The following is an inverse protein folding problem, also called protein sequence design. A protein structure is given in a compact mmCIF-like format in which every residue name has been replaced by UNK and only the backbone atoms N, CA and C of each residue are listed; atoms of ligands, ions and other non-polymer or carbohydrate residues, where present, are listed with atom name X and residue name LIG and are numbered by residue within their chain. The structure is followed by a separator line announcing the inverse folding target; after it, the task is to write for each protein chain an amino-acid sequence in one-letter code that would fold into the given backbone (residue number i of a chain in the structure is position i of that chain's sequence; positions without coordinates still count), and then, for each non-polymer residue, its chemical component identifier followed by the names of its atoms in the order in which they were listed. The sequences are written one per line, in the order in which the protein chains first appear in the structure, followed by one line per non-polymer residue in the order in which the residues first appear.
data_IF_250300625909
#
_entry.id   IF_250300625909
#
_cell.length_a   1.000
_cell.length_b   1.000
_cell.length_c   1.000
_cell.angle_alpha   90.00
_cell.angle_beta   90.00
_cell.angle_gamma   90.00
#
_symmetry.space_group_name_H-M   'P 1'
#
loop_
_entity.id
_entity.type
_entity.pdbx_description
1 polymer ?
#
# COMPACT_ATOMS: atom_id res chain seq x y z
N UNK A 1 -25.64 -22.91 19.67
CA UNK A 1 -25.95 -23.43 17.88
C UNK A 1 -27.31 -23.67 17.41
N UNK A 2 -27.41 -22.70 17.11
CA UNK A 2 -28.89 -22.31 16.39
C UNK A 2 -29.01 -23.08 15.24
N UNK A 3 -30.40 -23.94 15.44
CA UNK A 3 -30.23 -25.43 14.61
C UNK A 3 -31.40 -24.52 13.42
N UNK A 4 -30.94 -24.75 12.18
CA UNK A 4 -31.71 -24.43 10.94
C UNK A 4 -31.98 -22.82 10.13
N UNK A 5 -31.21 -21.78 10.28
CA UNK A 5 -30.80 -20.96 9.57
C UNK A 5 -31.57 -21.90 7.90
N UNK A 6 -32.72 -21.02 7.46
CA UNK A 6 -33.01 -21.47 5.81
C UNK A 6 -32.08 -20.55 5.10
N UNK A 7 -31.18 -20.82 4.40
CA UNK A 7 -30.27 -20.08 3.18
C UNK A 7 -31.23 -20.13 1.48
N UNK A 8 -31.21 -19.07 1.08
CA UNK A 8 -32.12 -19.67 -0.27
C UNK A 8 -31.08 -18.79 -0.93
N UNK A 9 -30.57 -19.29 -1.95
CA UNK A 9 -29.07 -18.98 -2.62
C UNK A 9 -29.95 -18.75 -4.40
N UNK A 10 -29.62 -17.86 -4.96
CA UNK A 10 -30.32 -17.62 -6.37
C UNK A 10 -28.98 -17.21 -7.12
N UNK A 11 -28.91 -17.90 -8.48
CA UNK A 11 -27.78 -17.19 -9.20
C UNK A 11 -28.20 -16.35 -10.54
N UNK A 12 -27.58 -15.80 -11.63
CA UNK A 12 -27.83 -14.68 -12.04
C UNK A 12 -29.02 -15.18 -12.79
N UNK A 13 -29.26 -16.26 -13.31
CA UNK A 13 -30.24 -17.63 -14.39
C UNK A 13 -31.50 -17.71 -13.39
N UNK A 14 -31.53 -17.34 -12.18
CA UNK A 14 -33.46 -17.07 -11.44
C UNK A 14 -33.34 -18.42 -10.63
N UNK A 15 -32.13 -19.19 -10.61
CA UNK A 15 -31.95 -20.92 -9.85
C UNK A 15 -32.15 -20.85 -8.51
N UNK A 16 -32.94 -20.98 -7.94
CA UNK A 16 -32.83 -21.07 -6.56
C UNK A 16 -32.93 -22.49 -5.77
N UNK A 17 -31.66 -22.21 -4.48
CA UNK A 17 -31.70 -23.70 -3.98
C UNK A 17 -31.83 -23.21 -2.27
N UNK A 18 -32.46 -23.73 -1.79
CA UNK A 18 -32.80 -23.59 -0.33
C UNK A 18 -31.92 -25.13 0.58
N UNK A 19 -31.27 -24.47 1.36
CA UNK A 19 -30.43 -25.53 2.09
C UNK A 19 -30.99 -25.52 3.51
N UNK A 20 -30.64 -25.87 4.64
CA UNK A 20 -30.86 -25.86 6.27
C UNK A 20 -29.04 -25.51 6.54
N UNK A 21 -28.59 -24.71 7.34
CA UNK A 21 -27.51 -24.77 8.31
C UNK A 21 -26.75 -26.10 8.99
N UNK A 22 -25.38 -26.60 8.83
CA UNK A 22 -25.05 -27.52 9.31
C UNK A 22 -25.07 -27.65 10.70
N UNK A 23 -24.56 -28.70 11.46
CA UNK A 23 -24.59 -28.07 12.67
C UNK A 23 -23.76 -27.26 13.58
N UNK A 24 -22.78 -27.12 12.53
CA UNK A 24 -21.70 -26.22 12.87
C UNK A 24 -21.94 -24.36 12.17
N UNK A 25 -23.04 -23.99 11.58
CA UNK A 25 -24.22 -23.08 11.24
C UNK A 25 -23.30 -22.63 9.92
N UNK A 26 -22.85 -23.48 9.25
CA UNK A 26 -22.40 -23.42 7.51
C UNK A 26 -23.15 -23.90 6.59
N UNK A 27 -23.10 -23.32 5.63
CA UNK A 27 -24.04 -23.57 4.18
C UNK A 27 -22.74 -23.79 3.48
N UNK A 28 -22.62 -24.99 2.73
CA UNK A 28 -22.02 -25.67 1.49
C UNK A 28 -23.30 -25.26 0.87
N UNK A 29 -22.38 -24.46 -0.14
CA UNK A 29 -23.86 -24.64 -1.71
C UNK A 29 -22.96 -25.14 -3.15
N UNK A 30 -22.97 -26.43 -3.46
CA UNK A 30 -22.33 -27.24 -4.35
C UNK A 30 -22.79 -26.37 -6.00
N UNK A 31 -22.06 -26.23 -6.74
CA UNK A 31 -22.20 -25.96 -7.97
C UNK A 31 -23.29 -25.24 -8.50
N UNK A 32 -23.22 -23.68 -7.61
CA UNK A 32 -23.79 -22.40 -8.90
C UNK A 32 -22.46 -22.16 -9.72
N UNK A 33 -22.77 -22.33 -11.46
CA UNK A 33 -21.81 -22.05 -12.38
C UNK A 33 -22.13 -21.11 -12.79
N UNK A 34 -21.34 -20.19 -12.48
CA UNK A 34 -21.13 -18.83 -12.98
C UNK A 34 -22.20 -17.68 -12.86
N UNK A 35 -21.66 -16.61 -11.71
CA UNK A 35 -22.42 -15.55 -11.62
C UNK A 35 -22.04 -15.31 -10.23
N UNK A 36 -21.53 -14.65 -9.70
CA UNK A 36 -21.42 -14.18 -8.08
C UNK A 36 -23.26 -14.49 -7.31
N UNK A 37 -22.81 -15.20 -6.51
CA UNK A 37 -24.15 -15.47 -6.03
C UNK A 37 -24.83 -14.66 -4.90
N UNK A 38 -26.28 -14.16 -4.87
CA UNK A 38 -27.07 -13.22 -3.96
C UNK A 38 -27.07 -14.95 -2.73
N UNK A 39 -26.69 -14.41 -1.92
CA UNK A 39 -27.07 -15.39 -0.60
C UNK A 39 -28.43 -14.50 0.58
N UNK A 40 -29.47 -15.11 0.72
CA UNK A 40 -29.87 -14.74 1.81
C UNK A 40 -30.40 -15.80 2.56
N UNK A 41 -29.57 -15.02 3.58
CA UNK A 41 -30.12 -15.70 4.98
C UNK A 41 -31.24 -15.13 5.75
N UNK A 42 -32.41 -16.26 6.33
CA UNK A 42 -33.04 -15.37 7.20
C UNK A 42 -33.23 -16.33 8.42
N UNK A 43 -32.77 -15.84 9.75
CA UNK A 43 -33.19 -16.12 10.76
C UNK A 43 -34.54 -16.03 11.12
N UNK A 44 -34.95 -18.08 11.20
CA UNK A 44 -36.66 -18.13 11.58
C UNK A 44 -36.57 -18.14 12.83
N UNK A 45 -35.56 -18.34 13.82
CA UNK A 45 -35.88 -17.79 15.28
C UNK A 45 -36.10 -16.68 15.86
N UNK A 46 -36.34 -15.48 15.54
CA UNK A 46 -36.83 -14.47 16.09
C UNK A 46 -37.80 -13.20 14.22
N UNK A 47 -38.66 -13.63 14.39
CA UNK A 47 -39.77 -12.79 13.05
C UNK A 47 -39.44 -11.17 13.02
N UNK A 48 -38.88 -10.95 14.45
CA UNK A 48 -38.41 -8.94 14.23
C UNK A 48 -36.50 -8.99 13.78
N UNK A 49 -35.86 -9.35 13.49
CA UNK A 49 -34.34 -9.42 13.06
C UNK A 49 -34.13 -10.76 11.48
N UNK A 50 -35.07 -10.06 10.79
CA UNK A 50 -34.27 -10.42 8.99
C UNK A 50 -32.79 -9.75 8.99
N UNK A 51 -31.89 -10.88 9.12
CA UNK A 51 -30.95 -10.65 9.35
C UNK A 51 -30.09 -11.42 7.44
N UNK A 52 -30.62 -10.98 6.78
CA UNK A 52 -30.74 -11.20 5.46
C UNK A 52 -29.45 -10.37 4.45
N UNK A 53 -28.37 -10.80 4.17
CA UNK A 53 -27.41 -9.78 3.51
C UNK A 53 -27.21 -10.77 2.37
N UNK A 54 -27.17 -9.78 1.32
CA UNK A 54 -26.37 -10.34 -0.09
C UNK A 54 -24.84 -9.99 -0.17
N UNK A 55 -23.85 -10.75 -0.73
CA UNK A 55 -22.87 -10.92 -0.94
C UNK A 55 -22.79 -11.32 -2.09
N UNK A 56 -21.88 -9.92 -3.22
CA UNK A 56 -20.93 -10.05 -4.52
C UNK A 56 -19.78 -9.78 -4.09
N UNK A 57 -19.11 -11.04 -5.06
CA UNK A 57 -17.87 -11.32 -5.18
C UNK A 57 -17.17 -10.65 -6.49
N UNK A 58 -16.41 -9.55 -6.82
CA UNK A 58 -16.39 -9.17 -7.72
C UNK A 58 -14.82 -9.34 -7.77
N UNK A 59 -13.91 -9.74 -9.03
CA UNK A 59 -12.42 -9.72 -9.36
C UNK A 59 -12.32 -7.78 -9.64
N UNK A 60 -10.57 -7.74 -9.96
CA UNK A 60 -10.30 -6.10 -10.18
C UNK A 60 -10.67 -5.52 -10.98
N UNK A 61 -11.22 -6.48 -11.54
CA UNK A 61 -12.54 -5.22 -12.85
C UNK A 61 -13.85 -5.19 -13.42
N UNK A 62 -14.17 -5.59 -11.77
CA UNK A 62 -15.59 -5.39 -11.35
C UNK A 62 -16.41 -6.66 -12.02
N UNK A 63 -15.55 -7.65 -12.67
CA UNK A 63 -16.54 -8.87 -13.31
C UNK A 63 -16.56 -9.72 -12.23
N UNK A 64 -18.03 -10.47 -11.76
CA UNK A 64 -18.49 -11.28 -10.98
C UNK A 64 -17.24 -12.66 -10.51
N UNK A 65 -16.96 -13.06 -9.66
CA UNK A 65 -15.38 -14.22 -9.64
C UNK A 65 -16.55 -15.75 -9.42
N UNK A 66 -16.78 -15.88 -10.87
CA UNK A 66 -17.62 -17.59 -11.02
C UNK A 66 -17.14 -18.74 -10.38
N UNK A 67 -17.70 -19.19 -9.87
CA UNK A 67 -17.26 -20.67 -8.68
C UNK A 67 -17.19 -20.11 -7.31
N UNK A 68 -17.13 -18.67 -6.82
CA UNK A 68 -16.78 -18.38 -5.00
C UNK A 68 -17.65 -18.96 -4.66
N UNK A 69 -17.28 -19.65 -3.37
CA UNK A 69 -17.83 -20.19 -2.38
C UNK A 69 -18.17 -19.58 -1.53
N UNK A 70 -19.32 -19.12 -0.72
CA UNK A 70 -19.32 -17.46 0.12
C UNK A 70 -20.54 -18.40 1.30
N UNK A 71 -19.75 -18.26 2.68
CA UNK A 71 -20.44 -18.87 4.15
C UNK A 71 -20.54 -17.34 4.65
N UNK A 72 -21.85 -17.45 5.10
CA UNK A 72 -22.30 -16.35 6.40
C UNK A 72 -22.66 -17.15 7.83
N UNK A 73 -21.98 -16.50 8.89
CA UNK A 73 -21.81 -17.16 10.09
C UNK A 73 -23.19 -16.83 10.79
N UNK A 74 -23.79 -17.38 12.01
CA UNK A 74 -24.04 -17.03 13.27
C UNK A 74 -24.01 -15.25 13.89
N UNK A 75 -22.98 -15.10 13.60
CA UNK A 75 -22.40 -13.49 14.45
C UNK A 75 -22.76 -12.62 12.76
N UNK A 76 -23.02 -12.91 11.78
CA UNK A 76 -22.84 -12.34 10.47
C UNK A 76 -21.70 -12.17 9.91
N UNK A 77 -20.73 -12.76 10.51
CA UNK A 77 -19.29 -12.76 9.35
C UNK A 77 -19.17 -13.39 7.89
N UNK A 78 -18.50 -13.16 7.10
CA UNK A 78 -18.82 -13.21 5.48
C UNK A 78 -17.48 -14.47 5.11
N UNK A 79 -17.46 -15.33 4.98
CA UNK A 79 -16.45 -16.45 4.55
C UNK A 79 -16.74 -16.46 2.95
N UNK A 80 -15.36 -16.27 2.04
CA UNK A 80 -15.47 -16.37 0.18
C UNK A 80 -14.01 -17.47 0.66
N UNK A 81 -15.05 -18.32 -0.46
CA UNK A 81 -13.72 -19.05 -0.90
C UNK A 81 -13.88 -19.18 -2.58
N UNK A 82 -12.49 -18.76 -3.53
CA UNK A 82 -12.33 -18.61 -4.74
C UNK A 82 -12.25 -20.04 -4.66
N UNK A 83 -12.43 -20.02 -6.24
CA UNK A 83 -12.20 -21.10 -7.37
C UNK A 83 -10.88 -21.55 -6.79
N UNK A 84 -10.61 -23.12 -7.03
CA UNK A 84 -9.13 -23.40 -7.07
C UNK A 84 -8.37 -23.03 -8.24
N UNK A 85 -8.69 -22.31 -8.89
CA UNK A 85 -7.20 -21.57 -9.72
C UNK A 85 -6.97 -20.21 -10.08
N UNK A 86 -7.84 -19.27 -8.92
CA UNK A 86 -7.75 -18.34 -8.25
C UNK A 86 -6.24 -18.02 -7.39
N UNK A 87 -5.90 -17.06 -7.59
CA UNK A 87 -4.52 -17.07 -7.12
C UNK A 87 -4.58 -15.10 -6.63
N UNK A 88 -4.76 -15.06 -5.75
CA UNK A 88 -4.13 -13.28 -5.33
C UNK A 88 -3.04 -12.44 -5.71
N UNK A 89 -1.51 -13.75 -6.14
CA UNK A 89 -0.49 -12.98 -6.54
C UNK A 89 -0.33 -12.73 -7.91
N UNK A 90 -1.91 -14.00 -8.85
CA UNK A 90 -1.34 -13.56 -10.33
C UNK A 90 -2.84 -12.75 -11.00
N UNK A 91 -3.99 -13.14 -9.90
CA UNK A 91 -5.56 -12.63 -10.41
C UNK A 91 -5.77 -11.70 -9.70
N UNK A 92 -4.89 -11.20 -8.71
CA UNK A 92 -5.05 -9.43 -7.81
C UNK A 92 -6.37 -9.69 -6.81
N UNK A 93 -6.43 -8.29 -6.11
CA UNK A 93 -7.47 -8.67 -5.44
C UNK A 93 -8.91 -8.98 -5.99
N UNK A 94 -9.91 -9.30 -4.77
CA UNK A 94 -11.16 -9.24 -4.50
C UNK A 94 -12.30 -8.27 -4.19
N UNK A 95 -12.99 -7.94 -4.48
CA UNK A 95 -13.89 -6.80 -3.78
C UNK A 95 -14.75 -8.01 -3.31
N UNK A 96 -15.52 -7.46 -2.01
CA UNK A 96 -16.69 -7.94 -1.14
C UNK A 96 -18.16 -7.61 -1.08
N UNK A 97 -19.27 -7.24 -1.55
CA UNK A 97 -19.78 -6.63 -0.87
C UNK A 97 -21.27 -6.86 -0.36
N UNK A 98 -21.52 -6.28 0.77
CA UNK A 98 -22.16 -6.43 1.55
C UNK A 98 -23.72 -5.85 2.05
N UNK A 99 -24.60 -5.84 1.26
CA UNK A 99 -26.03 -5.88 1.55
C UNK A 99 -26.95 -5.95 2.10
N UNK A 100 -28.07 -5.42 3.12
CA UNK A 100 -29.23 -5.88 3.20
C UNK A 100 -30.38 -6.32 2.04
N UNK A 101 -31.54 -6.70 2.54
CA UNK A 101 -32.32 -7.27 1.47
C UNK A 101 -33.49 -6.13 0.81
N UNK A 102 -32.48 -4.71 1.00
CA UNK A 102 -33.29 -3.47 0.53
C UNK A 102 -32.06 -2.93 -0.44
N UNK A 103 -30.65 -3.95 -0.02
CA UNK A 103 -29.68 -3.49 -1.31
C UNK A 103 -29.33 -1.95 -1.06
N UNK A 104 -29.28 -2.04 0.83
CA UNK A 104 -28.47 -0.69 1.52
C UNK A 104 -26.97 -1.30 2.13
N UNK A 105 -26.70 -0.72 1.79
CA UNK A 105 -24.45 -1.20 2.37
C UNK A 105 -24.54 -1.41 3.66
N UNK A 106 -23.68 -2.61 4.24
CA UNK A 106 -24.10 -2.81 5.25
C UNK A 106 -22.27 -2.69 5.86
N UNK A 107 -22.07 -1.84 6.75
CA UNK A 107 -20.66 -1.32 7.45
C UNK A 107 -20.14 -2.32 7.77
N UNK A 108 -18.76 -2.10 8.65
CA UNK A 108 -18.58 -2.90 9.49
C UNK A 108 -18.70 -4.66 9.46
N UNK A 109 -18.84 -5.13 8.57
CA UNK A 109 -19.30 -6.64 8.36
C UNK A 109 -17.31 -6.98 8.52
N UNK A 110 -17.32 -8.53 9.29
CA UNK A 110 -16.01 -9.29 9.21
C UNK A 110 -16.11 -9.53 7.96
N UNK A 111 -15.18 -10.01 7.13
CA UNK A 111 -14.89 -10.76 5.87
C UNK A 111 -13.65 -11.47 5.62
N UNK A 112 -13.75 -12.65 5.85
CA UNK A 112 -11.90 -13.17 5.10
C UNK A 112 -12.78 -14.14 4.12
N UNK A 113 -11.68 -14.27 2.87
CA UNK A 113 -11.63 -14.52 1.63
C UNK A 113 -10.16 -15.60 1.65
N UNK A 114 -10.73 -16.43 1.34
CA UNK A 114 -9.42 -17.93 1.00
C UNK A 114 -9.56 -18.12 -0.46
N UNK A 115 -8.08 -17.73 -1.40
CA UNK A 115 -7.81 -18.23 -2.86
C UNK A 115 -7.91 -19.79 -2.92
N UNK A 116 -7.98 -20.16 -4.20
CA UNK A 116 -7.56 -21.51 -4.42
C UNK A 116 -6.10 -21.87 -4.06
N UNK A 117 -5.37 -21.56 -3.80
CA UNK A 117 -3.94 -21.31 -3.34
C UNK A 117 -4.35 -21.96 -1.51
N UNK A 118 -4.87 -21.71 -1.19
CA UNK A 118 -5.30 -21.55 0.35
C UNK A 118 -4.57 -20.30 1.04
N UNK A 119 -4.38 -19.20 0.17
CA UNK A 119 -3.44 -17.77 0.60
C UNK A 119 -4.97 -16.88 1.58
N UNK A 120 -5.36 -16.76 2.61
CA UNK A 120 -6.58 -15.95 3.33
C UNK A 120 -6.24 -14.59 3.75
N UNK A 121 -7.07 -13.64 3.72
CA UNK A 121 -6.90 -12.70 3.07
C UNK A 121 -8.48 -11.71 4.50
N UNK A 122 -8.22 -11.02 5.38
CA UNK A 122 -9.35 -10.75 6.40
C UNK A 122 -9.42 -9.22 6.21
N UNK A 123 -10.55 -8.56 6.47
CA UNK A 123 -11.00 -7.60 6.62
C UNK A 123 -12.47 -7.32 6.73
N UNK A 124 -12.74 -5.69 7.48
CA UNK A 124 -14.06 -5.36 7.38
C UNK A 124 -14.85 -4.06 6.13
N UNK A 125 -15.98 -4.51 5.91
CA UNK A 125 -16.65 -3.94 5.18
C UNK A 125 -16.85 -2.21 5.32
N UNK A 126 -16.33 -1.26 4.71
CA UNK A 126 -16.75 -0.02 5.03
C UNK A 126 -17.82 0.24 4.92
N UNK A 127 -18.40 1.53 4.86
CA UNK A 127 -19.52 2.62 4.65
C UNK A 127 -20.32 2.45 3.86
N UNK A 128 -19.73 1.88 2.51
CA UNK A 128 -20.00 1.78 1.14
C UNK A 128 -20.70 0.21 1.73
N UNK A 129 -20.92 -0.45 2.28
CA UNK A 129 -20.71 -2.05 2.40
C UNK A 129 -19.79 -2.76 1.81
N UNK A 130 -18.66 -2.52 1.20
CA UNK A 130 -17.35 -3.05 0.41
C UNK A 130 -15.87 -4.08 1.25
N UNK A 131 -15.66 -4.49 1.19
CA UNK A 131 -14.16 -4.57 1.24
C UNK A 131 -13.30 -4.99 -0.16
N UNK A 132 -12.04 -4.76 -0.23
CA UNK A 132 -11.18 -5.53 -1.24
C UNK A 132 -10.41 -6.17 -0.25
N UNK A 133 -10.02 -7.37 -1.16
CA UNK A 133 -9.11 -8.24 -0.04
C UNK A 133 -8.15 -9.34 -1.05
N UNK A 134 -6.91 -9.19 -0.61
CA UNK A 134 -6.02 -8.75 0.14
C UNK A 134 -6.23 -7.08 -0.32
N UNK A 135 -5.84 -6.50 0.77
CA UNK A 135 -5.58 -4.76 1.44
C UNK A 135 -4.34 -5.33 1.18
N UNK A 136 -3.47 -3.93 0.39
CA UNK A 136 -2.47 -3.78 0.49
C UNK A 136 -2.14 -2.27 1.45
N UNK A 137 -1.47 -2.63 2.70
CA UNK A 137 -0.98 -0.83 3.29
C UNK A 137 0.30 -0.41 2.83
N UNK A 138 0.13 0.61 2.57
CA UNK A 138 1.19 1.90 2.52
C UNK A 138 1.48 2.46 3.24
N UNK A 139 2.92 2.01 4.10
CA UNK A 139 2.83 2.65 5.51
C UNK A 139 3.38 4.80 5.14
N UNK A 140 2.93 5.17 6.20
CA UNK A 140 3.96 6.67 6.19
C UNK A 140 5.19 6.68 6.66
N UNK A 141 6.12 6.78 5.58
CA UNK A 141 7.79 6.62 5.72
C UNK A 141 7.82 8.17 6.39
N UNK A 142 7.07 9.12 5.83
CA UNK A 142 7.45 10.59 6.20
C UNK A 142 6.80 10.94 7.47
N UNK A 143 7.83 12.06 8.16
CA UNK A 143 7.16 12.83 9.19
C UNK A 143 7.39 14.37 9.35
N UNK A 144 6.20 15.03 9.79
CA UNK A 144 6.22 16.23 9.76
C UNK A 144 7.55 17.01 11.05
N UNK A 145 7.64 18.14 11.19
CA UNK A 145 8.56 18.42 12.14
C UNK A 145 7.95 18.95 13.42
N UNK A 146 8.27 18.92 14.58
CA UNK A 146 7.37 19.05 15.70
C UNK A 146 6.39 20.64 16.44
N UNK A 147 7.00 21.35 14.76
CA UNK A 147 6.34 23.03 14.52
C UNK A 147 5.12 22.39 13.73
N UNK A 148 4.66 21.77 13.50
CA UNK A 148 3.68 21.14 12.62
C UNK A 148 3.22 21.65 10.67
N UNK A 149 5.05 21.31 10.25
CA UNK A 149 5.23 21.90 8.84
C UNK A 149 5.87 20.09 8.76
N UNK A 150 5.94 20.50 6.93
CA UNK A 150 6.63 19.02 6.46
C UNK A 150 7.92 19.31 5.53
N UNK A 151 8.02 21.13 5.26
CA UNK A 151 9.44 21.53 4.92
C UNK A 151 10.03 21.30 3.39
N UNK A 152 8.32 21.39 2.43
CA UNK A 152 8.67 21.05 1.00
C UNK A 152 9.66 21.42 0.70
N UNK A 153 10.19 22.42 0.50
CA UNK A 153 10.87 23.30 -0.35
C UNK A 153 12.32 23.09 0.26
N UNK A 154 12.55 22.75 1.72
CA UNK A 154 13.93 22.54 2.74
C UNK A 154 14.65 21.36 1.56
N UNK A 155 15.91 21.61 2.02
CA UNK A 155 16.86 20.65 1.50
C UNK A 155 16.75 19.76 2.62
N UNK A 156 17.02 18.27 2.18
CA UNK A 156 16.74 17.88 3.07
C UNK A 156 18.49 16.63 3.70
N UNK A 157 18.57 16.47 4.97
CA UNK A 157 19.67 16.39 5.85
C UNK A 157 20.29 14.65 4.94
N UNK A 158 21.15 14.75 5.00
CA UNK A 158 21.93 12.91 4.81
C UNK A 158 20.91 12.05 6.13
N UNK A 159 21.00 12.89 7.69
CA UNK A 159 19.89 11.83 8.45
C UNK A 159 18.69 11.66 8.13
N UNK A 160 17.86 12.98 7.45
CA UNK A 160 16.59 12.42 7.31
C UNK A 160 16.33 11.74 6.12
N UNK A 161 17.12 11.47 4.98
CA UNK A 161 17.42 11.00 3.67
C UNK A 161 17.53 8.86 4.30
N UNK A 162 18.79 9.14 5.13
CA UNK A 162 18.38 7.74 5.86
C UNK A 162 17.41 7.23 7.12
N UNK A 163 16.98 8.22 7.59
CA UNK A 163 15.54 7.64 8.38
C UNK A 163 14.20 6.96 7.55
N UNK A 164 14.21 7.70 6.72
CA UNK A 164 13.24 7.68 5.32
C UNK A 164 13.55 6.27 5.12
N UNK A 165 14.75 5.73 4.50
CA UNK A 165 15.16 4.49 3.77
C UNK A 165 15.30 3.60 4.90
N UNK A 166 15.63 3.86 5.93
CA UNK A 166 15.32 2.59 7.03
C UNK A 166 14.04 2.36 7.50
N UNK A 167 13.13 3.27 7.78
CA UNK A 167 11.72 2.63 7.79
C UNK A 167 10.82 2.02 6.43
N UNK A 168 11.69 2.60 5.60
CA UNK A 168 10.87 2.05 4.44
C UNK A 168 11.70 0.14 3.98
N UNK A 169 12.75 0.33 4.88
CA UNK A 169 13.15 -1.48 4.42
C UNK A 169 12.54 -2.18 5.80
N UNK A 170 12.25 -1.43 6.61
CA UNK A 170 11.97 -2.11 8.33
C UNK A 170 10.46 -2.49 7.93
N UNK A 171 9.45 -1.51 7.85
CA UNK A 171 8.28 -1.47 7.36
C UNK A 171 8.31 -2.78 6.22
N UNK A 172 9.35 -2.73 5.21
CA UNK A 172 8.74 -4.23 3.85
C UNK A 172 9.39 -5.09 4.50
N UNK A 173 10.35 -5.48 5.73
CA UNK A 173 10.37 -6.83 6.01
C UNK A 173 9.76 -6.80 7.03
N UNK A 174 8.77 -6.25 7.42
CA UNK A 174 7.97 -6.41 9.12
C UNK A 174 9.31 -6.70 10.16
N UNK A 175 10.18 -6.13 10.15
CA UNK A 175 11.21 -6.33 10.96
C UNK A 175 11.24 -4.68 12.01
N UNK A 176 11.32 -5.08 13.30
CA UNK A 176 11.72 -3.92 14.00
C UNK A 176 13.07 -2.86 13.68
N UNK A 177 12.96 -1.87 13.42
CA UNK A 177 14.20 -1.18 13.87
C UNK A 177 15.28 -1.69 14.54
N UNK A 178 16.76 -1.54 14.27
CA UNK A 178 17.09 -2.47 15.30
C UNK A 178 18.12 -1.59 16.33
N UNK A 179 17.83 -2.31 17.40
CA UNK A 179 18.20 -1.05 18.96
C UNK A 179 19.34 -0.63 18.89
N UNK A 180 20.49 -1.09 17.98
CA UNK A 180 21.90 -0.60 17.46
C UNK A 180 22.03 0.49 17.12
N UNK A 181 22.59 1.11 17.83
CA UNK A 181 23.07 2.31 17.52
C UNK A 181 24.54 2.46 17.18
N UNK A 182 25.19 1.40 17.38
CA UNK A 182 26.95 2.03 17.08
C UNK A 182 26.94 1.62 15.13
N UNK A 183 27.84 2.69 14.88
CA UNK A 183 27.91 2.96 13.54
C UNK A 183 29.62 2.72 13.74
N UNK A 184 30.27 2.67 12.43
CA UNK A 184 31.35 3.01 12.01
C UNK A 184 32.12 4.37 11.73
N UNK A 185 31.11 5.41 11.67
CA UNK A 185 31.25 6.63 11.28
C UNK A 185 32.05 7.43 12.34
N UNK A 186 32.49 7.56 12.69
CA UNK A 186 33.47 8.48 13.83
C UNK A 186 32.79 9.85 14.13
N UNK A 187 31.79 10.62 13.24
CA UNK A 187 31.23 11.94 13.28
C UNK A 187 29.22 11.21 13.64
N UNK A 188 28.88 10.24 13.42
CA UNK A 188 27.65 9.79 14.07
C UNK A 188 27.79 9.29 15.56
N UNK A 189 27.01 10.55 16.36
CA UNK A 189 27.12 10.30 17.95
C UNK A 189 25.86 9.33 18.11
N UNK A 190 26.13 7.90 18.70
CA UNK A 190 25.10 7.11 19.28
C UNK A 190 23.94 7.69 20.58
N UNK A 191 24.02 8.80 20.43
CA UNK A 191 23.03 9.51 21.36
C UNK A 191 22.10 9.98 20.58
N UNK A 192 22.68 10.92 18.83
CA UNK A 192 22.10 11.08 18.22
C UNK A 192 20.78 10.12 17.53
N UNK A 193 19.68 11.08 17.20
CA UNK A 193 18.43 11.02 16.60
C UNK A 193 18.24 9.87 15.91
N UNK A 194 19.60 10.33 14.83
CA UNK A 194 19.30 9.22 13.33
C UNK A 194 20.46 8.30 13.62
N UNK A 195 21.44 7.94 14.58
CA UNK A 195 22.10 6.89 15.13
C UNK A 195 21.81 5.94 14.49
N UNK A 196 20.69 5.02 14.84
CA UNK A 196 19.70 3.88 14.63
C UNK A 196 19.99 3.44 13.32
N UNK A 197 19.27 4.18 12.82
CA UNK A 197 19.31 4.57 10.67
C UNK A 197 20.12 4.35 10.49
N UNK A 198 21.10 5.23 10.73
CA UNK A 198 22.20 5.24 9.83
C UNK A 198 23.18 3.61 10.08
N UNK A 199 23.20 3.57 11.12
CA UNK A 199 23.82 1.83 11.92
C UNK A 199 23.22 0.59 10.99
N UNK A 200 21.91 0.87 10.75
CA UNK A 200 21.08 -0.66 9.90
C UNK A 200 21.29 0.03 9.05
N UNK A 201 21.23 1.05 7.78
CA UNK A 201 21.84 0.96 6.76
C UNK A 201 23.02 1.14 6.40
N UNK A 202 23.98 1.10 6.81
CA UNK A 202 25.42 1.02 6.98
C UNK A 202 25.65 -0.82 7.19
N UNK A 203 24.95 -1.60 7.98
CA UNK A 203 25.10 -2.29 8.15
C UNK A 203 24.96 -3.46 6.89
N UNK A 204 23.44 -3.14 6.28
CA UNK A 204 22.94 -3.35 4.92
C UNK A 204 23.64 -3.14 3.62
N UNK A 205 24.90 -2.04 3.62
CA UNK A 205 25.60 -1.61 2.83
C UNK A 205 25.06 -1.09 2.19
N UNK A 206 23.71 -0.25 2.17
CA UNK A 206 22.59 0.80 1.57
C UNK A 206 23.68 2.30 1.18
N UNK A 207 23.89 2.72 2.75
CA UNK A 207 24.63 4.06 2.86
C UNK A 207 26.65 3.42 3.25
N UNK A 208 26.96 4.18 2.63
CA UNK A 208 28.56 3.72 2.83
C UNK A 208 29.64 5.16 3.13
N UNK A 209 28.96 6.23 3.51
CA UNK A 209 29.94 7.36 3.83
C UNK A 209 31.08 7.91 3.07
N UNK A 210 31.85 9.01 3.38
CA UNK A 210 32.56 9.63 2.15
C UNK A 210 33.88 9.41 2.50
N UNK A 211 35.15 9.52 1.81
CA UNK A 211 36.48 9.02 1.29
C UNK A 211 37.29 9.71 2.44
N UNK A 212 36.82 10.24 3.48
CA UNK A 212 37.12 10.84 5.07
C UNK A 212 36.75 10.04 6.15
N UNK A 213 36.14 8.88 5.94
CA UNK A 213 35.51 8.05 6.79
C UNK A 213 34.25 8.32 7.85
N UNK A 214 33.86 9.45 7.26
CA UNK A 214 32.96 10.11 8.15
C UNK A 214 31.21 9.95 7.37
N UNK A 215 30.29 10.06 8.17
CA UNK A 215 28.76 9.92 7.32
C UNK A 215 28.35 11.20 7.12
N UNK A 216 28.56 12.54 7.38
CA UNK A 216 28.27 13.73 7.62
C UNK A 216 26.80 14.20 7.75
N UNK A 217 26.14 13.79 8.99
CA UNK A 217 24.61 13.52 8.70
C UNK A 217 23.92 14.97 8.64
N UNK A 218 24.64 16.24 9.17
CA UNK A 218 23.45 17.25 8.78
C UNK A 218 23.91 17.87 7.95
N UNK A 219 25.04 17.36 6.64
CA UNK A 219 24.77 18.03 5.10
C UNK A 219 23.68 17.92 4.89
N UNK A 220 23.52 18.76 4.08
CA UNK A 220 22.21 18.33 2.37
C UNK A 220 22.83 17.39 1.52
N UNK A 221 21.64 16.32 1.80
CA UNK A 221 22.15 15.51 0.61
C UNK A 221 21.94 16.05 -0.78
N UNK A 222 22.91 15.48 -1.72
CA UNK A 222 22.69 15.89 -3.50
C UNK A 222 22.03 14.83 -4.35
N UNK A 223 21.94 15.04 -5.18
CA UNK A 223 20.57 14.75 -6.02
C UNK A 223 21.20 13.05 -6.35
N UNK A 224 22.49 13.37 -6.88
CA UNK A 224 23.50 11.79 -7.10
C UNK A 224 23.08 10.89 -6.34
N UNK A 225 23.78 11.47 -4.79
CA UNK A 225 23.86 10.77 -3.71
C UNK A 225 22.64 9.97 -3.21
N UNK A 226 21.51 10.81 -3.65
CA UNK A 226 20.13 10.44 -2.93
C UNK A 226 19.71 9.60 -3.83
N UNK A 227 20.10 9.45 -5.59
CA UNK A 227 19.85 8.17 -6.26
C UNK A 227 20.63 7.02 -6.09
N UNK A 228 21.60 7.37 -5.85
CA UNK A 228 22.90 5.58 -5.35
C UNK A 228 22.12 5.45 -4.09
N UNK A 229 21.15 6.09 -2.93
CA UNK A 229 20.78 5.51 -2.39
C UNK A 229 19.87 4.71 -2.46
N UNK A 230 19.07 5.28 -3.18
CA UNK A 230 17.74 4.50 -3.80
C UNK A 230 17.62 3.49 -4.97
N UNK A 231 18.68 3.25 -5.34
CA UNK A 231 19.20 2.46 -6.41
C UNK A 231 19.62 1.18 -5.79
N UNK A 232 20.20 1.54 -4.16
CA UNK A 232 20.81 0.22 -3.41
C UNK A 232 19.76 0.04 -2.89
N UNK A 233 18.84 0.69 -2.27
CA UNK A 233 17.73 0.03 -1.69
C UNK A 233 17.21 -0.69 -2.39
N UNK A 234 16.99 -0.11 -3.76
CA UNK A 234 15.80 -1.22 -4.81
C UNK A 234 16.35 -2.40 -4.87
N UNK A 235 17.47 -2.08 -5.25
CA UNK A 235 18.27 -3.83 -5.13
C UNK A 235 18.22 -4.72 -3.91
N UNK A 236 17.83 -3.94 -2.89
CA UNK A 236 18.09 -4.74 -1.23
C UNK A 236 16.43 -5.09 -1.65
N UNK A 237 15.45 -4.05 -2.06
CA UNK A 237 14.32 -4.51 -1.71
C UNK A 237 14.13 -5.69 -3.18
N UNK A 238 14.52 -6.18 -3.87
CA UNK A 238 14.77 -6.76 -5.01
C UNK A 238 13.53 -6.29 -5.97
N UNK A 239 13.16 -5.17 -6.03
CA UNK A 239 12.27 -4.23 -6.80
C UNK A 239 12.73 -4.86 -8.30
N UNK A 240 10.73 -5.23 -8.94
CA UNK A 240 11.28 -5.64 -10.18
C UNK A 240 11.48 -4.18 -10.98
N UNK A 241 12.86 -4.12 -12.21
CA UNK A 241 12.96 -3.32 -12.64
C UNK A 241 12.72 -3.05 -14.61
N UNK A 242 12.19 -1.97 -14.59
CA UNK A 242 11.41 -1.91 -15.97
C UNK A 242 12.76 -1.16 -17.03
N UNK A 243 13.13 -1.72 -17.78
CA UNK A 243 14.58 -1.19 -19.06
C UNK A 243 13.42 0.03 -19.79
N UNK A 244 13.30 1.00 -19.82
CA UNK A 244 13.06 2.26 -20.49
C UNK A 244 14.11 2.85 -21.45
N UNK A 245 13.48 3.32 -22.48
CA UNK A 245 14.69 3.73 -23.90
C UNK A 245 15.33 4.89 -22.98
N UNK A 246 15.26 5.45 -21.34
CA UNK A 246 15.54 7.09 -21.23
C UNK A 246 16.65 6.64 -20.20
N UNK A 247 17.83 7.18 -19.59
CA UNK A 247 18.36 6.99 -19.07
C UNK A 247 20.03 7.77 -19.18
N UNK A 248 20.01 8.19 -19.94
CA UNK A 248 21.26 9.80 -20.33
C UNK A 248 21.29 11.26 -20.00
N UNK A 249 21.65 11.52 -19.35
CA UNK A 249 21.78 13.41 -19.07
C UNK A 249 23.00 13.42 -19.86
N UNK A 250 22.98 14.57 -20.63
CA UNK A 250 24.10 15.24 -21.08
C UNK A 250 25.15 15.71 -19.86
N UNK A 251 25.26 15.98 -18.50
CA UNK A 251 25.76 16.61 -17.70
C UNK A 251 26.32 15.54 -16.61
N UNK A 252 25.88 14.40 -17.00
CA UNK A 252 26.51 12.81 -16.42
C UNK A 252 27.24 12.05 -17.18
N UNK A 253 28.45 12.08 -17.28
CA UNK A 253 29.45 11.54 -17.92
C UNK A 253 29.62 9.89 -17.86
N UNK A 254 30.35 8.98 -18.90
CA UNK A 254 30.01 7.40 -18.46
C UNK A 254 31.31 7.63 -17.15
N UNK A 255 32.44 8.17 -17.10
CA UNK A 255 32.93 8.12 -15.88
C UNK A 255 32.46 8.71 -14.98
N UNK A 256 31.59 8.92 -14.40
CA UNK A 256 30.83 9.78 -13.80
C UNK A 256 30.56 8.71 -12.27
N UNK A 257 31.10 8.55 -11.35
CA UNK A 257 30.86 7.80 -10.43
C UNK A 257 29.58 7.12 -9.98
N UNK A 258 28.17 7.99 -10.14
CA UNK A 258 26.93 8.11 -9.79
C UNK A 258 26.50 7.14 -11.07
N UNK A 259 26.92 7.18 -12.30
CA UNK A 259 26.31 6.81 -14.02
C UNK A 259 25.57 6.35 -13.81
N UNK A 260 25.56 5.03 -13.24
CA UNK A 260 25.42 3.96 -13.11
C UNK A 260 23.83 3.82 -12.79
N UNK A 261 23.82 4.54 -11.14
CA UNK A 261 22.71 4.57 -10.30
C UNK A 261 21.54 5.46 -11.15
N UNK A 262 22.87 6.40 -11.40
CA UNK A 262 21.56 7.63 -12.37
C UNK A 262 20.75 7.24 -13.75
N UNK A 263 21.33 6.22 -14.54
CA UNK A 263 20.97 5.76 -15.45
C UNK A 263 19.79 4.72 -15.09
N UNK A 264 20.02 3.67 -14.07
CA UNK A 264 19.52 2.86 -13.31
C UNK A 264 17.86 3.52 -12.87
N UNK A 265 17.58 4.46 -12.09
CA UNK A 265 16.82 5.52 -11.64
C UNK A 265 15.96 5.92 -12.93
N UNK A 266 16.75 6.28 -14.15
CA UNK A 266 16.08 6.69 -15.29
C UNK A 266 15.25 6.05 -16.25
N UNK A 267 15.88 4.43 -16.16
CA UNK A 267 15.06 3.51 -16.95
C UNK A 267 14.23 3.22 -16.14
N UNK A 268 14.27 3.34 -14.91
CA UNK A 268 12.68 2.66 -13.81
C UNK A 268 11.75 4.06 -13.81
N UNK A 269 11.79 5.10 -14.52
CA UNK A 269 10.80 6.49 -14.45
C UNK A 269 11.52 7.04 -12.95
N UNK A 270 12.32 6.55 -11.84
CA UNK A 270 11.94 6.84 -10.98
C UNK A 270 12.55 8.58 -10.85
N UNK A 271 13.65 8.98 -11.60
CA UNK A 271 13.92 10.00 -12.32
C UNK A 271 13.57 10.19 -13.37
N UNK A 272 13.11 12.24 -13.81
CA UNK A 272 13.46 12.40 -14.83
C UNK A 272 14.54 13.71 -14.86
N UNK A 273 14.91 14.36 -15.58
CA UNK A 273 15.78 15.86 -15.83
C UNK A 273 14.74 16.59 -15.57
N UNK A 274 15.85 17.59 -15.42
CA UNK A 274 14.65 18.95 -15.91
C UNK A 274 14.46 19.60 -17.01
N UNK A 275 13.66 20.63 -16.52
CA UNK A 275 13.40 21.27 -17.71
C UNK A 275 14.64 21.65 -19.13
N UNK A 276 15.59 22.10 -19.20
CA UNK A 276 16.75 21.99 -19.37
C UNK A 276 17.76 20.97 -20.17
N UNK A 277 17.03 19.68 -19.76
CA UNK A 277 17.27 18.16 -19.99
C UNK A 277 18.37 17.55 -19.55
N UNK A 278 19.02 18.60 -18.65
CA UNK A 278 20.38 17.64 -17.01
C UNK A 278 19.57 17.32 -16.20
N UNK A 279 20.60 16.65 -15.30
CA UNK A 279 19.53 16.00 -14.43
C UNK A 279 20.65 16.52 -12.79
N UNK A 280 21.64 17.36 -13.16
CA UNK A 280 21.97 18.22 -11.85
C UNK A 280 22.30 17.70 -10.54
N UNK A 281 23.13 16.43 -10.55
CA UNK A 281 23.67 15.48 -9.69
C UNK A 281 24.33 16.43 -8.89
N UNK A 282 24.81 17.21 -8.64
CA UNK A 282 25.48 18.18 -7.51
C UNK A 282 24.04 19.11 -6.60
N UNK A 283 23.09 19.14 -7.46
CA UNK A 283 22.49 19.92 -6.98
C UNK A 283 21.68 19.29 -5.41
N UNK A 284 21.55 20.28 -4.30
CA UNK A 284 20.91 19.58 -2.94
C UNK A 284 19.47 19.39 -3.54
N UNK A 285 19.12 18.40 -3.07
CA UNK A 285 17.40 17.49 -2.84
C UNK A 285 16.95 18.75 -2.59
N UNK A 286 15.46 19.31 -2.43
CA UNK A 286 14.58 19.51 -1.80
C UNK A 286 13.87 18.12 -1.17
N UNK A 287 12.95 18.52 0.22
CA UNK A 287 12.07 17.20 0.56
C UNK A 287 11.38 17.11 -0.32
N UNK A 288 10.38 17.56 -0.97
CA UNK A 288 9.47 17.36 -2.30
C UNK A 288 10.25 16.60 -3.22
N UNK A 289 11.22 16.63 -3.48
CA UNK A 289 11.79 16.02 -5.00
C UNK A 289 12.28 14.72 -4.35
N UNK A 290 12.86 14.49 -2.80
CA UNK A 290 13.31 13.15 -2.62
C UNK A 290 11.72 12.35 -2.02
N UNK A 291 10.71 13.04 -1.77
CA UNK A 291 9.27 12.18 -1.82
C UNK A 291 8.71 11.68 -3.00
N UNK A 292 8.72 12.99 -4.06
CA UNK A 292 8.73 12.59 -5.27
C UNK A 292 9.53 11.02 -6.16
N UNK A 293 10.57 11.11 -5.61
CA UNK A 293 11.79 9.87 -5.99
C UNK A 293 11.33 8.56 -5.65
N UNK A 294 11.20 8.55 -4.29
CA UNK A 294 10.65 7.53 -3.44
C UNK A 294 9.22 6.66 -3.74
N UNK A 295 8.14 8.09 -3.49
CA UNK A 295 7.31 7.13 -4.35
C UNK A 295 7.00 6.44 -5.42
N UNK A 296 7.96 7.21 -6.98
CA UNK A 296 8.27 6.34 -8.02
C UNK A 296 8.80 5.39 -7.79
N UNK A 297 9.61 5.05 -6.91
CA UNK A 297 10.36 3.94 -6.75
C UNK A 297 10.03 2.78 -6.45
N UNK A 298 8.66 2.69 -5.32
CA UNK A 298 7.97 2.17 -4.75
C UNK A 298 6.74 1.75 -5.36
N UNK A 299 6.30 2.27 -6.75
CA UNK A 299 5.21 2.48 -7.25
C UNK A 299 3.86 3.01 -7.00
N UNK A 300 4.19 4.07 -5.95
CA UNK A 300 3.30 4.63 -5.28
C UNK A 300 2.70 5.91 -5.86
N UNK A 301 1.38 6.09 -6.01
CA UNK A 301 0.12 7.13 -7.08
C UNK A 301 -0.60 7.64 -6.12
N UNK A 302 -0.60 8.66 -5.64
CA UNK A 302 -1.37 9.18 -4.04
C UNK A 302 -3.33 9.21 -4.89
N UNK A 303 -4.10 9.15 -4.05
CA UNK A 303 -5.37 9.20 -4.30
C UNK A 303 -5.57 10.43 -4.02
N UNK A 304 -5.31 11.50 -4.94
CA UNK A 304 -5.98 13.08 -4.95
C UNK A 304 -7.43 13.00 -4.63
N UNK A 305 -8.20 12.42 -4.93
CA UNK A 305 -10.01 12.53 -4.91
C UNK A 305 -9.95 11.85 -3.55
N UNK A 306 -9.49 10.98 -3.26
CA UNK A 306 -9.95 10.67 -1.07
C UNK A 306 -8.99 11.63 -1.08
N UNK A 307 -7.62 12.30 -0.87
CA UNK A 307 -6.76 13.08 -0.23
C UNK A 307 -8.09 14.51 -0.16
N UNK A 308 -8.76 15.23 -1.06
CA UNK A 308 -9.34 16.15 -0.68
C UNK A 308 -10.74 16.01 -0.81
N UNK A 309 -11.18 14.81 -0.11
CA UNK A 309 -12.63 14.41 0.37
C UNK A 309 -11.98 14.26 1.93
N UNK A 310 -11.29 13.95 2.32
CA UNK A 310 -10.90 13.38 3.50
C UNK A 310 -9.92 14.60 4.11
N UNK A 311 -9.79 15.58 3.92
CA UNK A 311 -8.38 16.32 4.74
C UNK A 311 -8.23 16.59 5.72
N UNK A 312 -10.22 16.76 6.67
CA UNK A 312 -10.15 16.19 8.15
C UNK A 312 -9.74 15.43 8.77
N UNK A 313 -9.30 13.58 8.26
CA UNK A 313 -9.05 13.00 8.19
C UNK A 313 -7.45 12.40 8.34
N UNK A 314 -6.42 13.07 7.82
CA UNK A 314 -5.58 13.43 7.07
C UNK A 314 -4.11 14.27 8.18
N UNK A 315 -3.16 13.48 7.98
CA UNK A 315 -2.11 14.50 8.70
C UNK A 315 -1.62 15.47 7.69
N UNK A 316 -1.89 16.83 8.09
CA UNK A 316 -2.03 18.16 7.24
C UNK A 316 -0.96 18.69 8.01
N UNK A 317 -0.32 19.62 7.06
CA UNK A 317 0.96 20.52 7.38
C UNK A 317 1.01 22.04 7.17
N UNK A 318 0.90 23.10 8.23
CA UNK A 318 0.74 24.38 7.96
C UNK A 318 1.18 25.01 6.70
N UNK A 319 2.59 24.24 5.96
CA UNK A 319 2.98 24.86 5.35
C UNK A 319 2.96 23.89 3.64
N UNK A 320 1.79 23.29 3.58
CA UNK A 320 1.67 22.21 3.02
C UNK A 320 0.19 22.25 2.76
N UNK A 321 -0.85 23.45 2.47
CA UNK A 321 -2.09 23.98 1.98
C UNK A 321 -2.34 24.37 0.69
N UNK A 322 -1.70 23.95 -0.20
CA UNK A 322 -1.79 24.67 -1.69
C UNK A 322 -1.85 22.63 -2.03
N UNK A 323 -3.09 22.73 -2.75
CA UNK A 323 -3.39 21.40 -3.00
C UNK A 323 -2.37 21.77 -5.13
N UNK A 324 -2.52 23.11 -5.68
CA UNK A 324 -1.71 23.40 -6.76
C UNK A 324 -0.22 23.42 -6.14
N UNK A 325 0.31 22.76 -5.76
CA UNK A 325 2.13 22.98 -5.22
C UNK A 325 2.37 21.63 -5.91
N UNK A 326 3.36 21.46 -6.62
CA UNK A 326 4.17 20.43 -7.63
C UNK A 326 3.88 18.86 -7.03
N UNK A 327 3.89 18.86 -5.61
CA UNK A 327 4.43 17.55 -4.62
C UNK A 327 3.94 17.88 -3.79
N UNK A 328 2.45 18.24 -3.96
CA UNK A 328 1.14 18.44 -2.59
C UNK A 328 1.04 16.89 -2.21
N UNK A 329 0.40 16.43 -3.11
CA UNK A 329 -0.33 14.98 -3.45
C UNK A 329 0.76 13.64 -2.96
N UNK A 330 2.18 14.10 -3.67
CA UNK A 330 2.81 12.60 -3.00
C UNK A 330 3.43 13.36 -1.62
N UNK A 331 3.83 14.17 -1.20
CA UNK A 331 3.69 14.36 0.41
C UNK A 331 2.81 14.07 0.89
N UNK A 332 1.74 14.16 0.74
CA UNK A 332 0.05 13.65 1.48
C UNK A 332 0.46 11.91 1.00
N UNK A 333 0.89 11.44 0.11
CA UNK A 333 1.25 9.80 0.21
C UNK A 333 2.08 9.32 1.52
N UNK A 334 3.14 10.35 1.39
CA UNK A 334 4.18 9.68 1.85
C UNK A 334 3.80 9.99 3.35
N UNK A 335 3.23 10.80 3.93
CA UNK A 335 3.13 10.93 5.17
C UNK A 335 1.66 10.68 6.17
N UNK A 336 0.81 9.97 5.31
CA UNK A 336 -0.41 9.37 5.48
C UNK A 336 -0.25 7.72 5.50
N UNK A 337 -0.33 6.75 6.23
CA UNK A 337 -0.57 5.28 6.07
C UNK A 337 -1.71 5.08 5.87
N UNK A 338 -2.18 4.48 4.72
CA UNK A 338 -3.04 4.04 3.67
C UNK A 338 -2.98 2.37 3.70
N UNK A 339 -4.58 1.95 3.51
CA UNK A 339 -4.57 0.66 2.60
C UNK A 339 -5.32 0.86 1.17
N UNK A 340 -4.51 0.49 0.21
CA UNK A 340 -5.17 0.38 -1.04
C UNK A 340 -5.68 -0.44 -1.71
N UNK A 341 -6.66 0.09 -2.98
CA UNK A 341 -6.79 -1.28 -3.66
C UNK A 341 -6.00 -1.68 -4.66
N UNK A 342 -5.15 -2.62 -4.53
CA UNK A 342 -4.19 -3.40 -5.91
C UNK A 342 -5.08 -3.42 -7.02
N UNK A 343 -4.21 -3.40 -8.16
CA UNK A 343 -5.10 -3.30 -9.51
C UNK A 343 -5.35 -2.52 -10.17
N UNK A 344 -5.48 -1.49 -9.37
CA UNK A 344 -6.56 -0.13 -10.66
C UNK A 344 -5.16 0.38 -11.15
N UNK A 345 -5.83 0.81 -12.53
CA UNK A 345 -4.60 2.04 -13.00
C UNK A 345 -4.20 2.88 -12.25
N UNK A 346 -5.04 3.52 -11.27
CA UNK A 346 -4.90 4.38 -10.50
C UNK A 346 -5.08 3.59 -9.05
N UNK A 347 -4.16 4.24 -8.17
CA UNK A 347 -4.39 3.40 -6.36
C UNK A 347 -5.48 4.22 -5.55
N UNK A 348 -6.05 3.70 -5.62
CA UNK A 348 -7.18 3.97 -4.85
C UNK A 348 -7.65 3.66 -2.96
N UNK A 349 -7.23 4.89 -2.47
CA UNK A 349 -6.91 4.71 -0.82
C UNK A 349 -8.57 4.25 -0.39
N UNK A 350 -8.34 3.14 0.39
CA UNK A 350 -10.10 2.53 1.07
C UNK A 350 -9.97 3.17 2.89
N UNK A 351 -8.49 2.98 3.32
CA UNK A 351 -8.82 3.16 4.84
C UNK A 351 -6.98 3.92 5.19
N UNK A 352 -7.67 5.57 6.13
CA UNK A 352 -6.23 6.09 6.55
C UNK A 352 -5.69 5.44 7.91
N UNK A 353 -4.53 4.91 8.57
CA UNK A 353 -4.51 4.03 9.34
C UNK A 353 -3.39 5.33 10.23
#
# INVERSE_FOLDING_TARGET
PAKGLNVEVSDAKDNHAAKDTDKSGQIIVPDASGTAGEIIGTDTGNPDKSNTVNVDVTDQDGKPVDGAEIAVDEDGEVSVTLPGEFDFDEDGPVTVTVTDNQGEAKPDVPVTVTDGTGTTAAGETGKDGAVTLPDEYHFAYIVGYGDGTVGPDRNMSRAEAAAIFARILSETRGEDLPNGRSSRFPDVDPDAWYAGYVAYLEKLGVVVGYDDGKFHAEASITREQFVTVCARLANWMELETYETDQGSFPDVTRDHWAARYIREAARNGWIVGYPDGLFHGGDQSTRAEVVTIVNRMLGRVADETYIRRNEDELNTFHDLQNPHYWAYYDLMEAANGHTIVTGAENETWHEVK
#
